data_IF_765652009008
#
_entry.id   IF_765652009008
#
_cell.length_a   1.000
_cell.length_b   1.000
_cell.length_c   1.000
_cell.angle_alpha   90.00
_cell.angle_beta   90.00
_cell.angle_gamma   90.00
#
_symmetry.space_group_name_H-M   'P 1'
#
loop_
_entity.id
_entity.type
_entity.pdbx_description
1 polymer ?
#
# COMPACT_ATOMS: atom_id res chain seq x y z
N UNK A 1 8.29 26.63 12.44
CA UNK A 1 7.37 25.60 12.85
C UNK A 1 8.46 24.70 13.73
N UNK A 2 7.58 24.66 15.10
CA UNK A 2 8.18 24.29 16.08
C UNK A 2 7.99 22.67 16.28
N UNK A 3 9.07 21.81 16.99
CA UNK A 3 8.89 20.42 16.57
C UNK A 3 7.75 19.53 17.37
N UNK A 4 6.96 20.97 18.07
CA UNK A 4 5.35 19.75 18.68
C UNK A 4 4.71 20.04 17.01
N UNK A 5 5.09 20.51 16.08
CA UNK A 5 4.00 21.48 15.24
C UNK A 5 4.39 20.20 14.05
N UNK A 6 5.45 19.60 14.29
CA UNK A 6 6.27 18.60 13.19
C UNK A 6 5.62 17.27 13.90
N UNK A 7 5.84 17.06 14.95
CA UNK A 7 5.54 15.52 15.64
C UNK A 7 3.79 15.48 15.71
N UNK A 8 3.18 16.47 15.50
CA UNK A 8 1.74 16.69 15.51
C UNK A 8 1.27 15.87 13.97
N UNK A 9 2.18 16.92 12.83
CA UNK A 9 1.79 16.22 11.41
C UNK A 9 2.30 15.29 11.40
N UNK A 10 3.32 14.54 11.91
CA UNK A 10 3.89 13.18 11.51
C UNK A 10 2.71 12.10 12.05
N UNK A 11 2.22 12.37 12.94
CA UNK A 11 1.34 11.55 13.38
C UNK A 11 0.25 11.45 12.77
N UNK A 12 -0.11 12.59 12.45
CA UNK A 12 -1.78 12.87 11.47
C UNK A 12 -1.14 11.68 10.23
N UNK A 13 0.00 12.13 9.45
CA UNK A 13 0.19 11.67 8.36
C UNK A 13 0.58 9.99 8.67
N UNK A 14 1.00 9.76 9.57
CA UNK A 14 0.62 7.75 9.70
C UNK A 14 -0.70 7.48 10.10
N UNK A 15 -1.36 8.20 10.53
CA UNK A 15 -3.14 7.80 11.12
C UNK A 15 -3.60 7.83 9.50
N UNK A 16 -3.23 8.78 8.76
CA UNK A 16 -3.98 8.65 7.09
C UNK A 16 -3.62 7.88 6.41
N UNK A 17 -2.30 7.60 6.52
CA UNK A 17 -1.40 5.89 5.74
C UNK A 17 -2.17 4.90 5.94
N UNK A 18 -2.27 4.71 7.15
CA UNK A 18 -2.67 3.23 7.85
C UNK A 18 -4.17 3.06 7.49
N UNK A 19 -4.88 4.51 7.45
CA UNK A 19 -6.11 4.15 6.56
C UNK A 19 -6.46 4.05 5.10
N UNK A 20 -5.35 4.81 4.58
CA UNK A 20 -5.29 4.88 3.08
C UNK A 20 -4.70 2.59 2.54
N UNK A 21 -3.99 2.41 3.40
CA UNK A 21 -3.37 0.87 3.48
C UNK A 21 -4.09 -0.35 3.41
N UNK A 22 -5.12 0.52 4.60
CA UNK A 22 -6.22 -0.83 5.20
C UNK A 22 -7.16 -0.58 3.61
N UNK A 23 -7.94 1.15 3.27
CA UNK A 23 -8.51 0.95 1.83
C UNK A 23 -7.63 0.11 0.63
N UNK A 24 -6.53 0.11 0.65
CA UNK A 24 -5.86 -0.58 -0.41
C UNK A 24 -5.78 -1.94 -0.28
N UNK A 25 -5.90 -2.85 0.69
CA UNK A 25 -5.98 -3.96 1.16
C UNK A 25 -7.22 -4.37 0.85
N UNK A 26 -8.65 -4.04 1.31
CA UNK A 26 -9.27 -4.39 0.87
C UNK A 26 -10.17 -4.40 -0.74
N UNK A 27 -9.70 -3.31 -1.15
CA UNK A 27 -9.37 -3.20 -3.06
C UNK A 27 -8.80 -4.55 -3.39
N UNK A 28 -7.70 -4.60 -2.77
CA UNK A 28 -6.66 -5.64 -3.48
C UNK A 28 -7.34 -6.98 -3.51
N UNK A 29 -7.94 -7.70 -1.99
CA UNK A 29 -9.15 -8.54 -1.30
C UNK A 29 -9.59 -8.84 -2.62
N UNK A 30 -10.69 -8.01 -2.73
CA UNK A 30 -12.12 -7.88 -3.32
C UNK A 30 -11.83 -8.12 -5.18
N UNK A 31 -10.35 -7.72 -5.39
CA UNK A 31 -9.90 -7.59 -6.76
C UNK A 31 -9.60 -8.97 -6.91
N UNK A 32 -10.17 -9.26 -8.71
CA UNK A 32 -10.08 -10.57 -9.35
C UNK A 32 -8.93 -10.47 -9.86
N UNK A 33 -7.69 -10.81 -9.11
CA UNK A 33 -5.94 -10.50 -9.88
C UNK A 33 -5.45 -10.96 -11.13
N UNK A 34 -5.54 -10.07 -11.87
CA UNK A 34 -4.75 -10.36 -12.95
C UNK A 34 -3.06 -10.39 -13.06
N UNK A 35 -2.61 -10.74 -12.75
CA UNK A 35 -1.12 -10.85 -12.47
C UNK A 35 -0.42 -10.29 -13.95
N UNK A 36 0.46 -9.79 -14.05
CA UNK A 36 1.93 -9.62 -15.03
C UNK A 36 3.28 -10.37 -14.46
N UNK A 37 3.82 -11.26 -14.72
CA UNK A 37 5.01 -11.26 -14.30
C UNK A 37 6.67 -10.55 -14.74
N UNK A 38 7.12 -9.74 -13.66
CA UNK A 38 8.49 -8.93 -13.72
C UNK A 38 9.42 -9.57 -12.99
N UNK A 39 10.38 -9.86 -13.86
CA UNK A 39 11.40 -10.28 -13.24
C UNK A 39 10.79 -11.41 -12.08
N UNK A 40 11.24 -11.30 -10.84
CA UNK A 40 11.53 -11.62 -9.25
C UNK A 40 10.00 -11.62 -8.81
N UNK A 41 9.17 -10.85 -9.54
CA UNK A 41 8.10 -10.77 -8.68
C UNK A 41 6.46 -10.36 -10.14
N UNK A 42 5.39 -10.31 -9.62
CA UNK A 42 4.29 -10.34 -10.12
C UNK A 42 3.41 -8.94 -9.52
N UNK A 43 2.97 -8.58 -10.59
CA UNK A 43 2.03 -7.40 -10.44
C UNK A 43 0.94 -7.50 -10.97
N UNK A 44 -0.36 -7.35 -9.98
CA UNK A 44 -1.74 -7.03 -10.60
C UNK A 44 -2.00 -5.87 -11.56
N UNK A 45 -2.59 -5.94 -12.90
CA UNK A 45 -2.60 -4.77 -13.70
C UNK A 45 -3.67 -4.42 -13.10
N UNK A 46 -4.98 -4.74 -12.48
CA UNK A 46 -5.92 -3.86 -11.88
C UNK A 46 -5.44 -3.21 -10.40
N UNK A 47 -5.67 -3.71 -9.51
CA UNK A 47 -5.12 -3.60 -8.06
C UNK A 47 -3.81 -2.97 -7.92
N UNK A 48 -3.03 -3.32 -8.75
CA UNK A 48 -1.06 -2.85 -8.76
C UNK A 48 -0.72 -3.95 -7.31
N UNK A 49 -1.48 -4.36 -7.08
CA UNK A 49 -0.70 -5.84 -5.82
C UNK A 49 0.72 -6.49 -6.76
N UNK A 50 1.50 -6.25 -5.47
CA UNK A 50 2.96 -6.64 -6.33
C UNK A 50 3.18 -7.78 -4.92
N UNK A 51 3.27 -9.63 -5.64
CA UNK A 51 3.68 -10.67 -4.44
C UNK A 51 4.84 -10.94 -5.35
N UNK A 52 6.21 -11.22 -4.10
CA UNK A 52 7.48 -12.12 -4.62
C UNK A 52 7.30 -13.07 -5.08
N UNK A 53 7.35 -13.67 -6.55
CA UNK A 53 8.01 -15.17 -6.36
C UNK A 53 8.60 -16.03 -5.42
N UNK A 54 9.44 -15.82 -4.70
CA UNK A 54 10.35 -16.73 -3.76
C UNK A 54 10.14 -15.94 -2.43
N UNK A 55 10.12 -17.30 -1.91
CA UNK A 55 9.67 -17.27 -0.25
C UNK A 55 11.08 -17.43 0.40
#
# INVERSE_FOLDING_TARGET
MQIREIVEKINSLKGDLTYWEALLHEVQNDCQHDYVKVDYYKTCLKCQKTESLYY
#
